data_IF_251823775242
#
_entry.id   IF_251823775242
#
_cell.length_a   1.000
_cell.length_b   1.000
_cell.length_c   1.000
_cell.angle_alpha   90.00
_cell.angle_beta   90.00
_cell.angle_gamma   90.00
#
_symmetry.space_group_name_H-M   'P 1'
#
loop_
_entity.id
_entity.type
_entity.pdbx_description
1 polymer ?
#
# COMPACT_ATOMS: atom_id res chain seq x y z
N UNK A 1 -33.72 8.49 -10.10
CA UNK A 1 -32.82 7.31 -10.26
C UNK A 1 -31.29 7.51 -10.33
N UNK A 2 -29.97 7.02 -9.20
CA UNK A 2 -29.27 7.74 -9.70
C UNK A 2 -28.01 7.02 -8.27
N UNK A 3 -27.17 6.55 -8.79
CA UNK A 3 -26.02 6.18 -7.93
C UNK A 3 -24.71 7.19 -7.69
N UNK A 4 -24.26 7.70 -6.60
CA UNK A 4 -23.41 8.36 -6.29
C UNK A 4 -22.22 7.72 -6.62
N UNK A 5 -20.63 7.83 -6.99
CA UNK A 5 -19.88 6.75 -7.36
C UNK A 5 -18.47 7.67 -6.67
N UNK A 6 -17.97 7.60 -5.42
CA UNK A 6 -16.68 8.02 -5.13
C UNK A 6 -14.90 7.36 -4.98
N UNK A 7 -14.55 7.47 -5.82
CA UNK A 7 -12.84 6.71 -5.10
C UNK A 7 -12.55 7.21 -4.38
N UNK A 8 -11.24 6.51 -3.82
CA UNK A 8 -10.35 6.64 -2.92
C UNK A 8 -9.83 7.76 -2.56
N UNK A 9 -9.56 8.29 -3.69
CA UNK A 9 -8.91 9.87 -3.63
C UNK A 9 -9.52 11.01 -2.84
N UNK A 10 -10.75 10.83 -2.32
CA UNK A 10 -10.93 11.53 -1.30
C UNK A 10 -10.99 11.60 -0.30
N UNK A 11 -10.38 10.52 0.34
CA UNK A 11 -9.96 10.13 1.97
C UNK A 11 -8.48 10.77 1.91
N UNK A 12 -7.39 11.05 0.81
CA UNK A 12 -6.18 11.27 1.08
C UNK A 12 -5.65 12.42 0.91
N UNK A 13 -6.77 13.59 2.17
CA UNK A 13 -6.78 14.70 2.51
C UNK A 13 -7.26 14.57 4.01
N UNK A 14 -6.88 16.26 4.70
CA UNK A 14 -7.23 16.42 6.09
C UNK A 14 -8.45 16.30 5.71
N UNK A 15 -9.14 15.90 7.22
CA UNK A 15 -10.88 15.33 7.17
C UNK A 15 -11.43 14.70 5.99
N UNK A 16 -10.79 14.02 5.30
CA UNK A 16 -10.93 13.12 3.95
C UNK A 16 -12.55 12.63 4.09
N UNK A 17 -12.57 11.66 5.31
CA UNK A 17 -13.56 11.25 5.99
C UNK A 17 -14.98 11.74 5.89
N UNK A 18 -15.01 13.33 6.09
CA UNK A 18 -16.03 13.76 5.91
C UNK A 18 -16.84 14.11 4.37
N UNK A 19 -16.03 13.91 3.75
CA UNK A 19 -16.31 13.50 1.55
C UNK A 19 -17.14 12.45 1.48
N UNK A 20 -16.45 11.07 2.25
CA UNK A 20 -17.45 10.26 2.40
C UNK A 20 -18.63 10.39 3.22
N UNK A 21 -19.36 10.86 4.27
CA UNK A 21 -20.12 11.04 4.84
C UNK A 21 -21.17 12.59 4.47
N UNK A 22 -20.40 13.21 3.54
CA UNK A 22 -21.25 14.18 2.42
C UNK A 22 -21.70 13.41 1.30
N UNK A 23 -21.17 12.35 1.00
CA UNK A 23 -21.89 12.11 0.00
C UNK A 23 -23.17 10.39 0.52
N UNK A 24 -22.76 9.88 1.80
CA UNK A 24 -23.77 9.28 2.13
C UNK A 24 -25.23 9.83 2.40
N UNK A 25 -25.27 11.28 2.87
CA UNK A 25 -26.12 12.47 3.56
C UNK A 25 -26.42 12.74 1.95
N UNK A 26 -26.21 12.45 1.15
CA UNK A 26 -27.05 13.72 -0.29
C UNK A 26 -27.92 12.47 -0.42
N UNK A 27 -27.48 11.18 -0.50
CA UNK A 27 -27.73 10.00 -1.38
C UNK A 27 -29.37 9.76 -0.22
N UNK A 28 -28.96 9.99 0.93
CA UNK A 28 -30.29 9.87 2.08
C UNK A 28 -30.94 11.33 1.88
N UNK A 29 -30.62 12.01 1.20
CA UNK A 29 -31.44 13.35 1.41
C UNK A 29 -32.17 13.15 0.05
N UNK A 30 -31.68 12.76 -1.14
CA UNK A 30 -32.58 12.10 -2.41
C UNK A 30 -33.32 10.97 -2.27
N UNK A 31 -33.24 10.48 -1.11
CA UNK A 31 -34.02 9.28 -0.81
C UNK A 31 -33.80 7.82 -1.47
N UNK A 32 -32.57 7.68 -2.14
CA UNK A 32 -32.09 6.61 -2.75
C UNK A 32 -31.62 5.38 -1.77
N UNK A 33 -31.24 5.51 -0.66
CA UNK A 33 -30.75 4.42 0.43
C UNK A 33 -31.59 3.30 0.42
N UNK A 34 -31.29 2.13 0.17
CA UNK A 34 -31.91 1.17 0.58
C UNK A 34 -32.66 0.43 -0.64
N UNK A 35 -32.46 1.28 -1.92
CA UNK A 35 -33.17 0.77 -3.01
C UNK A 35 -32.75 0.48 -3.92
N UNK A 36 -33.39 -0.50 -4.70
CA UNK A 36 -32.85 -1.45 -5.59
C UNK A 36 -31.67 -0.32 -6.88
N UNK A 37 -31.04 -0.58 -7.22
CA UNK A 37 -29.30 0.24 -8.22
C UNK A 37 -29.73 1.81 -7.72
N UNK A 38 -30.05 1.84 -6.76
CA UNK A 38 -29.54 3.47 -6.13
C UNK A 38 -29.06 3.53 -5.03
N UNK A 39 -28.64 4.54 -4.85
CA UNK A 39 -27.89 5.14 -3.38
C UNK A 39 -26.10 5.49 -4.07
N UNK A 40 -25.77 5.27 -2.63
CA UNK A 40 -23.66 5.45 -3.13
C UNK A 40 -22.56 3.98 -3.28
N UNK A 41 -22.03 4.62 -3.99
CA UNK A 41 -20.58 3.02 -4.06
C UNK A 41 -19.60 3.32 -3.60
N UNK A 42 -18.76 3.18 -3.05
CA UNK A 42 -17.05 3.29 -2.78
C UNK A 42 -16.38 2.36 -3.40
N UNK A 43 -15.51 2.61 -4.17
CA UNK A 43 -14.27 1.81 -4.51
C UNK A 43 -14.47 0.56 -4.93
N UNK A 44 -14.96 0.41 -6.08
CA UNK A 44 -15.66 -0.30 -7.13
C UNK A 44 -14.36 -2.00 -7.84
N UNK A 45 -13.34 -1.22 -7.69
CA UNK A 45 -12.02 -1.67 -8.12
C UNK A 45 -12.01 -2.72 -6.93
N UNK A 46 -12.50 -2.88 -5.63
CA UNK A 46 -11.90 -3.55 -4.90
C UNK A 46 -12.73 -4.37 -3.85
N UNK A 47 -13.80 -4.33 -4.74
CA UNK A 47 -15.13 -5.02 -4.15
C UNK A 47 -16.06 -5.88 -4.97
N UNK A 48 -15.23 -7.11 -6.21
CA UNK A 48 -16.11 -8.13 -6.88
C UNK A 48 -17.77 -8.42 -6.34
N UNK A 49 -18.64 -7.49 -6.37
CA UNK A 49 -19.43 -7.94 -4.78
C UNK A 49 -20.86 -8.57 -5.41
N UNK A 50 -20.30 -8.92 -7.17
CA UNK A 50 -20.91 -10.00 -8.02
C UNK A 50 -21.31 -11.23 -8.47
N UNK A 51 -20.12 -12.06 -7.61
CA UNK A 51 -20.23 -12.92 -7.86
C UNK A 51 -20.77 -13.85 -6.38
N UNK A 52 -20.96 -15.06 -6.71
CA UNK A 52 -21.44 -16.07 -5.65
C UNK A 52 -20.23 -16.84 -5.62
N UNK A 53 -19.01 -16.99 -6.59
CA UNK A 53 -17.99 -17.97 -6.25
C UNK A 53 -16.49 -17.18 -6.06
N UNK A 54 -16.24 -17.44 -5.10
CA UNK A 54 -14.90 -16.78 -4.94
C UNK A 54 -14.20 -17.87 -4.73
N UNK A 55 -12.76 -17.50 -5.55
CA UNK A 55 -11.49 -18.52 -5.72
C UNK A 55 -11.11 -18.82 -4.15
N UNK A 56 -10.92 -20.10 -3.72
CA UNK A 56 -10.04 -19.83 -2.87
C UNK A 56 -8.86 -19.01 -2.50
N UNK A 57 -8.84 -18.15 -1.27
CA UNK A 57 -7.69 -17.35 -1.24
C UNK A 57 -6.62 -18.05 -1.49
N UNK A 58 -5.29 -17.30 -2.15
CA UNK A 58 -4.23 -17.64 -2.11
C UNK A 58 -3.72 -17.54 -0.98
N UNK A 59 -3.49 -18.11 0.18
CA UNK A 59 -2.75 -17.70 1.36
C UNK A 59 -1.41 -17.31 1.05
N UNK A 60 -1.54 -16.08 0.97
CA UNK A 60 -0.43 -14.95 0.82
C UNK A 60 0.64 -16.15 1.43
N UNK A 61 1.83 -16.36 0.27
CA UNK A 61 3.44 -16.63 1.05
C UNK A 61 3.42 -15.76 1.89
N UNK A 62 3.06 -15.92 2.98
CA UNK A 62 3.61 -15.38 4.40
C UNK A 62 4.85 -15.76 4.61
N UNK A 63 5.52 -14.55 3.68
CA UNK A 63 6.95 -14.71 4.70
C UNK A 63 7.06 -14.17 5.99
N UNK A 64 6.69 -15.41 6.59
CA UNK A 64 7.12 -15.92 7.80
C UNK A 64 8.02 -15.38 8.50
N UNK A 65 9.40 -15.22 7.71
CA UNK A 65 9.96 -14.07 8.34
C UNK A 65 10.32 -13.59 9.57
N UNK A 66 8.95 -12.92 10.05
CA UNK A 66 8.95 -12.57 11.34
C UNK A 66 8.98 -13.52 12.21
N UNK A 67 7.83 -14.48 11.77
CA UNK A 67 7.50 -16.06 12.68
C UNK A 67 8.82 -16.60 12.81
N UNK A 68 9.74 -16.74 11.99
CA UNK A 68 10.44 -17.74 12.28
C UNK A 68 12.20 -16.69 12.88
N UNK A 69 11.75 -15.68 12.61
CA UNK A 69 12.97 -14.56 13.42
C UNK A 69 12.92 -14.17 14.86
N UNK A 70 11.01 -13.58 15.05
CA UNK A 70 9.85 -13.69 16.19
C UNK A 70 10.67 -14.50 17.39
N UNK A 71 11.26 -15.92 16.97
CA UNK A 71 11.72 -16.53 18.07
C UNK A 71 13.35 -16.61 18.07
N UNK A 72 14.00 -15.73 17.44
CA UNK A 72 15.40 -15.37 17.81
C UNK A 72 15.50 -14.60 19.32
N UNK A 73 15.96 -15.25 20.45
CA UNK A 73 16.32 -14.26 21.32
C UNK A 73 17.11 -13.40 21.08
N UNK A 74 16.58 -11.90 21.90
CA UNK A 74 17.85 -11.30 21.67
C UNK A 74 17.41 -9.99 19.94
N UNK A 75 16.66 -10.37 19.62
CA UNK A 75 16.40 -9.33 18.03
C UNK A 75 16.02 -8.56 17.91
N UNK A 76 16.83 -7.19 17.49
CA UNK A 76 16.31 -5.86 18.11
C UNK A 76 15.00 -5.77 17.23
N UNK A 77 14.43 -6.35 16.28
CA UNK A 77 13.31 -6.01 15.81
C UNK A 77 12.07 -6.82 16.74
N UNK A 78 11.96 -7.41 17.44
CA UNK A 78 11.02 -7.82 18.89
C UNK A 78 10.70 -6.38 19.66
N UNK A 79 11.53 -5.85 20.01
CA UNK A 79 11.25 -4.61 20.48
C UNK A 79 10.23 -3.30 19.23
N UNK A 80 10.11 -3.86 18.37
CA UNK A 80 8.96 -3.20 17.16
C UNK A 80 8.15 -4.02 16.87
N UNK A 81 7.35 -5.38 17.10
CA UNK A 81 6.70 -6.12 17.03
C UNK A 81 5.28 -5.49 16.71
N UNK A 82 4.79 -4.65 17.25
CA UNK A 82 3.74 -3.66 17.36
C UNK A 82 3.79 -2.44 17.05
N UNK A 83 4.71 -1.65 16.46
CA UNK A 83 4.47 -0.95 16.19
C UNK A 83 4.02 -0.34 14.97
N UNK A 84 2.65 -0.18 14.19
CA UNK A 84 2.20 0.44 13.27
C UNK A 84 2.25 1.57 13.34
N UNK A 85 2.93 2.44 11.95
CA UNK A 85 2.50 3.78 11.87
C UNK A 85 1.91 4.21 10.89
N UNK A 86 1.25 4.98 10.53
CA UNK A 86 0.11 5.01 9.43
C UNK A 86 0.50 5.87 8.37
N UNK A 87 0.54 5.22 7.34
CA UNK A 87 0.78 5.42 6.10
C UNK A 87 0.54 7.37 5.99
N UNK A 88 -0.03 8.32 6.17
CA UNK A 88 -0.24 9.30 6.42
C UNK A 88 0.82 10.14 7.49
N UNK A 89 1.28 9.30 8.00
CA UNK A 89 2.33 10.05 9.28
C UNK A 89 3.35 9.31 9.20
N UNK A 90 3.62 8.79 7.77
CA UNK A 90 5.10 8.10 7.67
C UNK A 90 6.46 9.34 7.69
N UNK A 91 5.80 10.02 6.57
CA UNK A 91 6.69 11.42 7.04
C UNK A 91 7.19 12.04 7.59
N UNK A 92 6.04 12.45 8.69
CA UNK A 92 6.10 13.01 10.70
C UNK A 92 7.41 12.12 11.06
N UNK A 93 6.98 10.56 11.02
CA UNK A 93 8.00 9.40 11.59
C UNK A 93 9.44 9.78 10.78
N UNK A 94 9.71 9.61 9.45
CA UNK A 94 10.77 10.28 9.17
C UNK A 94 11.51 11.30 9.93
N UNK A 95 10.65 12.64 10.20
CA UNK A 95 11.23 13.83 9.97
C UNK A 95 11.55 14.00 12.14
N UNK A 96 10.79 13.20 12.74
CA UNK A 96 10.62 12.96 13.89
C UNK A 96 11.42 12.11 14.74
N UNK A 97 12.64 11.27 14.85
CA UNK A 97 12.35 9.45 15.47
C UNK A 97 12.37 10.27 17.37
N UNK A 98 11.93 9.37 17.53
CA UNK A 98 11.66 9.65 19.00
C UNK A 98 10.51 10.45 19.61
N UNK A 99 10.18 10.86 18.67
CA UNK A 99 9.06 11.81 19.32
C UNK A 99 7.96 10.81 19.76
N UNK A 100 7.18 11.02 20.72
CA UNK A 100 5.78 10.12 20.83
C UNK A 100 4.46 11.03 19.92
N UNK A 101 3.50 10.07 19.36
CA UNK A 101 2.37 10.48 19.11
C UNK A 101 1.39 9.74 19.54
N UNK A 102 -0.02 9.88 19.92
CA UNK A 102 -1.54 9.34 19.94
C UNK A 102 -1.89 8.53 19.17
N UNK A 103 -1.91 7.18 18.75
CA UNK A 103 -2.25 6.65 17.56
C UNK A 103 -3.60 5.71 18.23
N UNK A 104 -4.62 5.36 17.64
CA UNK A 104 -5.96 4.57 18.26
C UNK A 104 -5.64 4.02 19.57
N UNK A 105 -5.51 4.78 20.17
CA UNK A 105 -5.93 5.01 22.17
C UNK A 105 -4.56 4.94 22.97
N UNK A 106 -3.19 4.88 21.72
CA UNK A 106 -1.76 4.38 22.21
C UNK A 106 -0.80 4.94 22.16
N UNK A 107 0.11 5.36 23.05
CA UNK A 107 1.21 6.42 22.75
C UNK A 107 2.08 5.39 22.13
N UNK A 108 2.83 5.76 20.66
CA UNK A 108 3.29 5.48 19.80
C UNK A 108 5.21 6.19 19.90
N UNK A 109 5.95 5.50 20.21
CA UNK A 109 7.08 6.34 19.97
C UNK A 109 7.90 6.08 18.63
N UNK A 110 7.83 7.24 17.70
CA UNK A 110 8.44 6.93 16.69
C UNK A 110 10.03 6.59 16.52
N UNK A 111 10.25 5.83 15.43
CA UNK A 111 11.57 4.64 15.28
C UNK A 111 12.55 5.58 14.82
N UNK A 112 13.96 5.20 14.73
CA UNK A 112 14.68 5.95 14.16
C UNK A 112 14.82 5.05 12.90
N UNK A 113 14.40 5.45 11.69
CA UNK A 113 14.65 4.77 10.57
C UNK A 113 16.18 5.32 9.47
N UNK A 114 16.78 4.03 9.58
CA UNK A 114 18.15 4.57 8.91
C UNK A 114 18.27 4.13 7.13
N UNK A 115 17.41 2.63 7.10
CA UNK A 115 17.25 2.55 5.54
C UNK A 115 15.97 2.03 5.32
N UNK A 116 15.63 2.53 3.87
CA UNK A 116 14.59 2.20 3.27
C UNK A 116 14.43 1.61 2.10
N UNK A 117 13.59 0.32 1.98
CA UNK A 117 13.90 -0.57 0.91
C UNK A 117 12.26 -0.49 0.42
N UNK A 118 12.17 -0.15 -0.67
CA UNK A 118 10.85 0.09 -1.40
C UNK A 118 10.54 -0.95 -2.61
N UNK A 119 10.02 -2.20 -2.60
CA UNK A 119 9.15 -2.96 -3.22
C UNK A 119 8.00 -2.84 -3.44
N UNK A 120 7.96 -1.86 -4.95
CA UNK A 120 6.85 -1.28 -5.31
C UNK A 120 6.55 -0.08 -4.50
N UNK A 121 5.37 0.51 -5.48
CA UNK A 121 4.96 1.57 -4.97
C UNK A 121 5.40 3.01 -4.91
N UNK A 122 5.04 4.13 -5.38
CA UNK A 122 5.74 5.11 -5.18
C UNK A 122 5.52 6.59 -4.07
N UNK A 123 6.65 6.59 -3.31
CA UNK A 123 6.42 7.40 -2.20
C UNK A 123 5.75 8.84 -2.89
N UNK A 124 6.47 9.43 -3.79
CA UNK A 124 6.16 10.75 -3.97
C UNK A 124 5.13 10.86 -4.98
N UNK A 125 4.10 10.43 -5.58
CA UNK A 125 3.07 10.34 -5.94
C UNK A 125 1.77 9.88 -5.27
N UNK A 126 2.10 9.31 -4.47
CA UNK A 126 0.97 8.75 -3.10
C UNK A 126 0.81 9.41 -2.07
N UNK A 127 1.93 10.13 -1.54
CA UNK A 127 1.76 10.92 -0.11
C UNK A 127 1.72 12.17 -0.33
N UNK A 128 1.09 13.27 0.45
CA UNK A 128 0.73 14.46 0.38
C UNK A 128 2.11 15.25 0.90
N UNK A 129 1.88 16.40 0.87
CA UNK A 129 3.40 17.76 1.13
C UNK A 129 4.54 16.92 0.32
N UNK A 130 4.62 16.62 -0.84
CA UNK A 130 5.79 16.44 -1.67
C UNK A 130 7.13 16.84 -1.34
N UNK A 131 7.19 18.09 -1.01
CA UNK A 131 8.34 18.62 -0.52
C UNK A 131 8.77 18.56 0.69
N UNK A 132 7.76 18.31 1.55
CA UNK A 132 8.53 17.53 3.07
C UNK A 132 8.54 16.12 3.08
N UNK A 133 8.21 15.30 2.16
CA UNK A 133 8.49 13.79 1.34
C UNK A 133 9.69 14.05 1.29
N UNK A 134 10.27 15.02 0.27
CA UNK A 134 11.55 14.21 -0.27
C UNK A 134 12.40 14.72 0.93
N UNK A 135 12.36 15.86 1.44
CA UNK A 135 13.35 16.52 2.82
C UNK A 135 13.21 15.19 3.99
N UNK A 136 12.05 14.70 3.94
CA UNK A 136 12.23 13.57 5.23
C UNK A 136 12.76 12.40 4.92
N UNK A 137 12.84 11.87 3.12
CA UNK A 137 13.63 10.88 2.36
C UNK A 137 15.17 11.32 2.11
N UNK A 138 15.22 12.09 2.43
CA UNK A 138 16.94 12.42 2.68
C UNK A 138 17.67 12.14 4.16
N UNK A 139 16.66 11.57 4.89
CA UNK A 139 17.17 11.86 6.20
C UNK A 139 17.72 9.88 6.16
N UNK A 140 17.24 9.39 5.50
CA UNK A 140 17.42 8.05 5.39
C UNK A 140 18.88 8.06 4.78
N UNK A 141 19.94 6.80 5.69
CA UNK A 141 21.31 6.62 5.35
C UNK A 141 21.27 6.29 3.88
N UNK A 142 20.59 5.61 3.97
CA UNK A 142 20.58 4.42 2.30
C UNK A 142 18.93 4.08 1.88
N UNK A 143 19.03 4.28 0.70
CA UNK A 143 17.44 3.95 0.21
C UNK A 143 17.79 3.29 -1.25
N UNK A 144 17.22 1.82 -1.09
CA UNK A 144 16.97 0.85 -2.00
C UNK A 144 15.61 0.75 -2.40
N UNK A 145 15.58 1.16 -3.99
CA UNK A 145 14.37 0.41 -4.63
C UNK A 145 14.27 -0.37 -5.32
N UNK A 146 13.74 -1.31 -5.41
CA UNK A 146 13.40 -2.39 -6.53
C UNK A 146 12.27 -1.91 -7.51
N UNK A 147 12.45 -1.09 -8.81
CA UNK A 147 11.30 -0.81 -9.55
C UNK A 147 12.15 -1.02 -11.05
N UNK A 148 10.70 -1.54 -12.52
CA UNK A 148 11.07 -1.24 -13.50
C UNK A 148 11.37 -0.19 -14.52
N UNK A 149 10.83 1.01 -13.98
CA UNK A 149 10.90 2.23 -14.41
C UNK A 149 11.78 2.89 -13.42
N UNK A 150 11.94 4.12 -14.24
CA UNK A 150 12.75 5.61 -13.36
C UNK A 150 11.48 6.31 -12.75
N UNK A 151 11.44 5.90 -12.10
CA UNK A 151 10.13 6.61 -10.71
C UNK A 151 10.80 7.62 -10.61
N UNK A 152 10.06 8.96 -10.10
CA UNK A 152 10.26 9.99 -9.12
C UNK A 152 11.18 8.96 -7.91
N UNK A 153 10.94 7.92 -7.25
CA UNK A 153 11.30 7.37 -6.15
C UNK A 153 12.71 6.33 -6.59
N UNK A 154 12.82 5.66 -7.84
CA UNK A 154 13.70 5.54 -7.63
C UNK A 154 14.89 6.39 -8.06
N UNK A 155 14.82 7.57 -8.96
CA UNK A 155 15.71 8.67 -9.30
C UNK A 155 16.28 9.27 -7.92
N UNK A 156 15.55 9.10 -7.00
CA UNK A 156 15.87 9.85 -5.46
C UNK A 156 16.11 8.49 -4.56
N UNK A 157 16.29 7.59 -5.10
CA UNK A 157 17.29 5.96 -4.65
C UNK A 157 18.73 5.83 -4.58
N UNK A 158 19.33 5.67 -3.80
CA UNK A 158 20.73 5.45 -3.82
C UNK A 158 21.15 4.02 -4.52
N UNK A 159 20.35 3.03 -4.34
CA UNK A 159 20.29 1.95 -5.16
C UNK A 159 19.01 1.55 -5.80
N UNK A 160 19.07 1.27 -7.21
CA UNK A 160 18.47 0.86 -8.06
C UNK A 160 18.28 -0.81 -8.30
N UNK A 161 17.42 -1.47 -7.60
CA UNK A 161 17.32 -3.06 -8.49
C UNK A 161 16.06 -3.23 -9.47
N UNK A 162 16.93 -3.44 -11.12
CA UNK A 162 16.14 -3.71 -11.45
C UNK A 162 14.85 -4.86 -11.60
N UNK A 163 13.48 -4.73 -11.78
CA UNK A 163 12.89 -5.77 -11.82
C UNK A 163 11.96 -5.93 -12.71
N UNK A 164 11.57 -7.25 -13.08
CA UNK A 164 11.12 -7.67 -14.14
C UNK A 164 9.44 -7.63 -14.31
N UNK A 165 9.35 -7.03 -15.55
CA UNK A 165 7.90 -6.82 -15.59
C UNK A 165 6.94 -8.63 -15.64
N UNK A 166 5.33 -7.92 -15.11
CA UNK A 166 4.93 -9.14 -15.60
C UNK A 166 4.99 -10.12 -16.35
N UNK A 167 4.92 -9.57 -17.86
CA UNK A 167 5.03 -10.19 -19.47
C UNK A 167 6.45 -11.19 -19.60
N UNK A 168 7.65 -10.83 -18.57
CA UNK A 168 8.86 -11.15 -18.48
C UNK A 168 9.09 -12.20 -17.57
N UNK A 169 7.96 -12.74 -16.40
CA UNK A 169 8.26 -13.41 -15.51
C UNK A 169 7.02 -14.50 -15.57
N UNK A 170 7.68 -16.07 -14.62
CA UNK A 170 6.44 -16.41 -14.63
C UNK A 170 5.90 -16.12 -13.63
N UNK A 171 4.43 -16.00 -12.91
CA UNK A 171 4.16 -15.50 -11.72
C UNK A 171 2.42 -16.03 -11.27
N UNK A 172 1.77 -16.15 -9.92
CA UNK A 172 0.74 -15.84 -9.82
C UNK A 172 -0.25 -15.09 -9.49
N UNK A 173 -1.29 -14.51 -9.93
CA UNK A 173 -2.02 -13.44 -9.19
C UNK A 173 -3.25 -13.94 -8.68
N UNK A 174 -3.77 -13.14 -7.75
CA UNK A 174 -4.94 -13.24 -7.65
C UNK A 174 -5.44 -11.59 -7.49
N UNK A 175 -6.29 -11.35 -8.15
CA UNK A 175 -6.11 -9.38 -8.28
C UNK A 175 -7.00 -8.80 -7.39
N UNK A 176 -8.08 -9.53 -6.69
CA UNK A 176 -8.65 -9.57 -5.40
C UNK A 176 -9.05 -10.61 -4.22
N UNK A 177 -8.80 -10.67 -3.19
CA UNK A 177 -9.45 -11.57 -2.61
C UNK A 177 -11.27 -11.96 -2.66
N UNK A 178 -11.98 -11.61 -3.62
CA UNK A 178 -12.75 -11.45 -3.94
C UNK A 178 -13.32 -12.19 -5.26
N UNK A 179 -11.88 -12.28 -6.24
CA UNK A 179 -11.93 -12.64 -7.69
C UNK A 179 -12.54 -14.29 -7.49
N UNK A 180 -12.96 -14.59 -8.86
CA UNK A 180 -13.38 -15.96 -9.39
C UNK A 180 -11.85 -16.50 -9.84
N UNK A 181 -10.90 -16.08 -10.06
CA UNK A 181 -9.73 -16.19 -11.06
C UNK A 181 -8.47 -16.39 -10.22
N UNK A 182 -8.07 -17.64 -9.90
CA UNK A 182 -6.15 -17.45 -9.70
C UNK A 182 -5.71 -17.84 -11.54
N UNK A 183 -4.78 -16.66 -11.65
CA UNK A 183 -4.71 -16.39 -12.58
C UNK A 183 -2.50 -16.73 -12.92
N UNK A 184 -2.15 -17.91 -13.61
CA UNK A 184 -0.80 -18.06 -13.87
C UNK A 184 -0.27 -17.47 -15.07
N UNK A 185 0.71 -16.46 -15.09
CA UNK A 185 1.25 -15.96 -16.25
C UNK A 185 2.54 -16.75 -16.32
N UNK A 186 2.96 -16.40 -17.85
CA UNK A 186 4.01 -17.09 -18.43
C UNK A 186 4.64 -15.95 -19.11
N UNK A 187 6.16 -16.15 -18.79
CA UNK A 187 6.70 -14.66 -19.77
C UNK A 187 6.48 -14.62 -21.17
N UNK A 188 6.54 -14.07 -22.13
CA UNK A 188 5.95 -13.74 -23.43
C UNK A 188 7.77 -13.30 -24.03
N UNK A 189 8.04 -12.62 -23.06
CA UNK A 189 9.44 -11.66 -23.45
C UNK A 189 10.41 -12.44 -22.74
N UNK A 190 11.71 -12.44 -22.79
CA UNK A 190 13.23 -12.32 -21.56
C UNK A 190 13.09 -11.37 -21.20
N UNK A 191 13.29 -11.50 -19.67
CA UNK A 191 13.94 -9.88 -19.12
C UNK A 191 15.08 -9.01 -19.39
N UNK A 192 14.37 -8.03 -19.55
CA UNK A 192 15.74 -6.95 -19.96
C UNK A 192 16.70 -6.88 -19.06
N UNK A 193 18.12 -6.79 -19.97
CA UNK A 193 19.24 -6.74 -19.01
C UNK A 193 19.48 -7.63 -18.31
N UNK A 194 19.62 -7.09 -16.57
CA UNK A 194 20.04 -7.40 -15.49
C UNK A 194 18.46 -7.31 -14.38
N UNK A 195 17.80 -7.42 -15.25
CA UNK A 195 16.10 -7.15 -14.20
C UNK A 195 15.81 -8.96 -14.14
N UNK A 196 15.28 -8.60 -12.50
CA UNK A 196 14.94 -9.63 -11.91
C UNK A 196 13.28 -10.28 -11.27
N UNK A 197 13.19 -11.35 -11.44
CA UNK A 197 11.28 -11.32 -10.09
C UNK A 197 11.75 -10.91 -8.84
N UNK A 198 10.91 -10.49 -8.22
CA UNK A 198 10.66 -9.91 -6.81
C UNK A 198 11.18 -11.28 -6.57
N UNK A 199 11.12 -12.40 -6.45
CA UNK A 199 11.26 -13.87 -5.37
C UNK A 199 12.87 -14.91 -5.87
N UNK A 200 13.71 -13.64 -6.81
CA UNK A 200 15.11 -13.55 -7.07
C UNK A 200 15.90 -14.13 -5.90
#
# INVERSE_FOLDING_TARGET
PSVIIAGRSLQRQDHGEMSFWGIVTLSAMLGQIGKEGLGFEFNLYYANGATDKIAPSLKGISTSISEKYDNVDGAPWKKFKNVTIPSSRSIEALQNPGKEIDYDGSKIKLPHMRVAYMASGSMFTRHQDVNNAVKAWRKFHTVITAEPFWTSTAKLSDIVLPVALEVERNDINQSVPTNEYIVAYKPVVEPMGESRSDYW
#
